data_IF_288650013017
#
_entry.id   IF_288650013017
#
_cell.length_a   1.000
_cell.length_b   1.000
_cell.length_c   1.000
_cell.angle_alpha   90.00
_cell.angle_beta   90.00
_cell.angle_gamma   90.00
#
_symmetry.space_group_name_H-M   'P 1'
#
loop_
_entity.id
_entity.type
_entity.pdbx_description
1 polymer ?
#
# COMPACT_ATOMS: atom_id res chain seq x y z
N UNK A 1 -24.38 12.85 -4.35
CA UNK A 1 -24.39 13.27 -5.10
C UNK A 1 -23.60 14.17 -5.67
N UNK A 2 -21.63 13.88 -5.75
CA UNK A 2 -20.61 14.12 -5.74
C UNK A 2 -20.23 15.05 -7.02
N UNK A 3 -19.98 16.35 -7.20
CA UNK A 3 -19.21 17.22 -8.36
C UNK A 3 -18.12 16.83 -8.88
N UNK A 4 -17.82 17.14 -10.48
CA UNK A 4 -16.57 16.30 -10.91
C UNK A 4 -15.24 17.19 -10.48
N UNK A 5 -15.85 18.84 -10.66
CA UNK A 5 -14.75 19.45 -9.55
C UNK A 5 -13.90 19.09 -8.42
N UNK A 6 -14.54 18.48 -7.77
CA UNK A 6 -13.94 17.79 -6.52
C UNK A 6 -13.39 16.95 -6.81
N UNK A 7 -12.90 15.93 -8.04
CA UNK A 7 -12.16 15.23 -8.29
C UNK A 7 -10.36 15.51 -8.33
N UNK A 8 -9.83 14.36 -7.76
CA UNK A 8 -8.32 14.91 -7.31
C UNK A 8 -7.47 14.71 -9.09
N UNK A 9 -7.05 15.66 -9.36
CA UNK A 9 -5.72 16.03 -10.52
C UNK A 9 -5.20 14.86 -10.64
N UNK A 10 -5.04 15.02 -12.08
CA UNK A 10 -4.05 13.72 -12.94
C UNK A 10 -2.93 14.66 -13.49
N UNK A 11 -1.47 14.23 -12.60
CA UNK A 11 -0.37 14.92 -12.66
C UNK A 11 -0.84 16.56 -12.55
N UNK A 12 0.08 17.30 -13.70
CA UNK A 12 -0.20 18.77 -13.38
C UNK A 12 -1.50 19.17 -13.53
N UNK A 13 -2.53 18.21 -13.95
CA UNK A 13 -3.80 19.21 -14.49
C UNK A 13 -5.56 18.52 -13.97
N UNK A 14 -6.27 18.97 -14.33
CA UNK A 14 -7.60 18.62 -13.71
C UNK A 14 -8.00 17.22 -14.56
N UNK A 15 -8.68 16.53 -13.25
CA UNK A 15 -9.50 14.99 -13.71
C UNK A 15 -10.32 14.67 -15.04
N UNK A 16 -10.48 16.16 -15.50
CA UNK A 16 -11.93 16.20 -16.85
C UNK A 16 -11.23 17.68 -17.32
N UNK A 17 -11.74 17.53 -18.71
CA UNK A 17 -11.27 18.47 -19.91
C UNK A 17 -12.43 18.93 -20.26
N UNK A 18 -13.07 20.05 -20.52
CA UNK A 18 -14.34 20.22 -21.16
C UNK A 18 -13.70 19.82 -22.84
N UNK A 19 -15.08 19.58 -23.22
CA UNK A 19 -15.21 19.40 -24.96
C UNK A 19 -16.06 20.33 -24.88
N UNK A 20 -15.77 21.17 -26.86
CA UNK A 20 -16.83 22.00 -27.44
C UNK A 20 -17.48 21.44 -28.60
N UNK A 21 -18.43 21.39 -29.09
CA UNK A 21 -18.96 20.77 -30.22
C UNK A 21 -18.53 22.23 -31.89
N UNK A 22 -18.27 22.88 -31.04
CA UNK A 22 -17.89 24.07 -32.05
C UNK A 22 -17.05 25.06 -31.20
N UNK A 23 -16.16 26.17 -32.19
CA UNK A 23 -14.93 27.11 -31.71
C UNK A 23 -16.22 28.10 -31.94
N UNK A 24 -17.05 28.56 -32.71
CA UNK A 24 -18.01 29.59 -32.22
C UNK A 24 -19.31 29.64 -31.61
N UNK A 25 -19.25 30.48 -30.55
CA UNK A 25 -20.16 30.54 -29.31
C UNK A 25 -21.10 30.88 -29.86
N UNK A 26 -21.72 31.51 -30.95
CA UNK A 26 -23.21 32.05 -30.97
C UNK A 26 -23.68 30.46 -31.49
N UNK A 27 -23.25 29.41 -31.58
CA UNK A 27 -24.26 28.77 -32.52
C UNK A 27 -25.06 28.33 -31.49
N UNK A 28 -26.48 28.76 -31.68
CA UNK A 28 -27.93 28.09 -30.46
C UNK A 28 -27.98 26.69 -30.05
N UNK A 29 -27.34 25.61 -30.53
CA UNK A 29 -27.96 24.28 -30.27
C UNK A 29 -26.45 23.27 -29.83
N UNK A 30 -25.65 23.73 -29.52
CA UNK A 30 -24.32 22.89 -29.63
C UNK A 30 -24.49 22.09 -28.54
N UNK A 31 -23.99 20.91 -28.93
CA UNK A 31 -23.77 19.89 -27.47
C UNK A 31 -22.06 20.12 -26.98
N UNK A 32 -22.37 19.86 -25.39
CA UNK A 32 -21.13 20.26 -24.61
C UNK A 32 -21.00 18.46 -23.51
N UNK A 33 -19.65 18.61 -23.51
CA UNK A 33 -19.26 17.46 -22.61
C UNK A 33 -17.87 17.69 -21.81
N UNK A 34 -17.62 16.61 -21.01
CA UNK A 34 -16.60 16.21 -20.85
C UNK A 34 -15.45 15.24 -20.70
N UNK A 35 -14.23 15.26 -21.25
CA UNK A 35 -13.57 13.87 -21.15
C UNK A 35 -12.90 13.45 -19.82
N UNK A 36 -12.64 12.83 -19.88
CA UNK A 36 -11.51 11.75 -18.73
C UNK A 36 -10.07 11.99 -18.60
N UNK A 37 -9.28 12.01 -18.12
CA UNK A 37 -8.03 12.80 -18.11
C UNK A 37 -7.15 11.43 -17.52
N UNK A 38 -7.84 10.72 -16.83
CA UNK A 38 -7.30 9.31 -15.72
C UNK A 38 -7.69 8.68 -16.42
N UNK A 39 -8.95 8.38 -17.37
CA UNK A 39 -9.38 7.17 -18.12
C UNK A 39 -9.16 7.61 -19.54
N UNK A 40 -8.27 7.86 -20.10
CA UNK A 40 -7.65 7.91 -21.76
C UNK A 40 -9.39 6.95 -22.69
N UNK A 41 -10.41 7.77 -22.97
CA UNK A 41 -11.26 7.23 -23.75
C UNK A 41 -12.87 7.34 -23.02
N UNK A 42 -12.71 7.81 -21.90
CA UNK A 42 -14.37 8.46 -20.98
C UNK A 42 -14.43 9.54 -21.55
N UNK A 43 -16.10 9.79 -21.98
CA UNK A 43 -16.73 10.87 -22.32
C UNK A 43 -18.31 10.96 -21.71
N UNK A 44 -18.46 12.10 -21.38
CA UNK A 44 -19.58 12.33 -21.11
C UNK A 44 -19.96 13.43 -21.80
N UNK A 45 -21.19 13.54 -22.34
CA UNK A 45 -21.83 14.68 -23.35
C UNK A 45 -23.20 14.98 -22.87
N UNK A 46 -23.56 15.96 -23.17
CA UNK A 46 -24.45 16.48 -22.30
C UNK A 46 -25.58 17.40 -23.65
N UNK A 47 -26.77 17.72 -24.41
CA UNK A 47 -27.70 18.31 -24.96
C UNK A 47 -29.20 18.78 -24.32
N UNK A 48 -29.57 19.88 -23.75
CA UNK A 48 -30.36 20.19 -23.34
C UNK A 48 -30.65 19.14 -22.48
N UNK A 49 -32.00 18.63 -22.49
CA UNK A 49 -32.42 17.57 -21.25
C UNK A 49 -31.68 16.00 -21.44
N UNK A 50 -30.85 15.85 -22.94
CA UNK A 50 -30.70 14.85 -22.94
C UNK A 50 -28.76 14.95 -22.61
N UNK A 51 -28.29 13.34 -21.90
CA UNK A 51 -27.09 12.80 -21.50
C UNK A 51 -26.63 11.86 -22.02
N UNK A 52 -25.55 11.54 -22.38
CA UNK A 52 -25.22 10.22 -23.20
C UNK A 52 -23.39 10.18 -21.93
N UNK A 53 -23.15 8.44 -21.48
CA UNK A 53 -22.19 8.51 -20.88
C UNK A 53 -21.21 7.18 -21.92
N UNK A 54 -20.34 7.27 -22.70
CA UNK A 54 -19.52 6.07 -22.99
C UNK A 54 -18.18 6.20 -22.65
N UNK A 55 -17.56 4.78 -22.62
CA UNK A 55 -15.97 4.55 -22.84
C UNK A 55 -15.32 3.76 -24.06
N UNK A 56 -14.96 4.54 -25.09
CA UNK A 56 -14.20 3.75 -25.82
C UNK A 56 -12.69 3.99 -25.58
N UNK A 57 -11.64 2.66 -25.99
CA UNK A 57 -10.22 2.92 -25.30
C UNK A 57 -10.19 1.58 -24.63
N UNK A 58 -8.74 1.37 -24.54
CA UNK A 58 -7.63 0.32 -23.88
C UNK A 58 -7.95 0.03 -22.52
N UNK A 59 -8.58 0.60 -22.09
CA UNK A 59 -9.07 -0.08 -20.23
C UNK A 59 -7.11 0.58 -19.00
N UNK A 60 -6.57 1.39 -20.00
CA UNK A 60 -5.38 1.76 -19.73
C UNK A 60 -5.70 2.79 -18.92
N UNK A 61 -5.65 3.19 -17.29
CA UNK A 61 -5.50 4.00 -16.35
C UNK A 61 -3.86 5.14 -16.69
N UNK A 62 -4.33 5.97 -17.30
CA UNK A 62 -3.54 7.57 -17.61
C UNK A 62 -2.18 7.89 -16.01
N UNK A 63 -1.53 6.91 -15.42
CA UNK A 63 -0.98 7.13 -14.20
C UNK A 63 0.36 6.42 -14.40
N UNK A 64 1.31 7.29 -13.51
CA UNK A 64 2.82 6.34 -13.57
C UNK A 64 2.36 4.87 -13.42
N UNK A 65 2.81 3.62 -14.14
CA UNK A 65 3.07 2.48 -13.78
C UNK A 65 4.10 1.68 -12.87
N UNK A 66 4.50 1.61 -11.70
CA UNK A 66 5.29 0.83 -10.89
C UNK A 66 5.35 -0.56 -10.80
N UNK A 67 5.48 -1.30 -11.28
CA UNK A 67 6.11 -2.73 -11.52
C UNK A 67 6.12 -3.40 -9.49
N UNK A 68 4.75 -4.15 -9.13
CA UNK A 68 5.21 -4.57 -7.85
C UNK A 68 6.60 -5.15 -7.89
N UNK A 69 7.49 -4.65 -6.93
CA UNK A 69 8.48 -5.74 -6.41
C UNK A 69 8.59 -7.01 -5.84
N UNK A 70 9.34 -7.50 -5.90
CA UNK A 70 9.21 -9.10 -5.17
C UNK A 70 8.97 -9.11 -3.89
N UNK A 71 7.53 -10.36 -3.60
CA UNK A 71 7.20 -10.23 -2.22
C UNK A 71 8.37 -10.20 -0.80
N UNK A 72 8.49 -9.80 -0.10
CA UNK A 72 9.17 -9.65 1.31
C UNK A 72 9.40 -11.28 1.44
N UNK A 73 10.68 -11.68 2.45
CA UNK A 73 11.14 -12.65 2.56
C UNK A 73 10.62 -13.48 3.76
N UNK A 74 10.38 -14.16 4.21
CA UNK A 74 10.06 -14.85 5.38
C UNK A 74 11.30 -14.34 6.40
N UNK A 75 11.09 -13.71 7.73
CA UNK A 75 12.00 -13.97 8.35
C UNK A 75 12.08 -15.17 9.01
N UNK A 76 13.54 -15.05 9.70
CA UNK A 76 13.46 -16.89 10.65
C UNK A 76 13.03 -16.65 12.07
N UNK A 77 13.22 -17.96 12.80
CA UNK A 77 12.76 -18.05 14.17
C UNK A 77 13.65 -16.97 14.72
N UNK A 78 13.44 -16.20 15.75
CA UNK A 78 14.54 -15.39 16.56
C UNK A 78 14.84 -16.97 17.55
N UNK A 79 16.21 -16.82 17.16
CA UNK A 79 17.24 -17.33 17.78
C UNK A 79 17.53 -17.16 19.57
N UNK A 80 17.07 -15.81 19.89
CA UNK A 80 16.89 -15.41 20.88
C UNK A 80 15.41 -16.02 22.00
N UNK A 81 14.67 -16.11 21.63
CA UNK A 81 13.59 -17.28 22.19
C UNK A 81 13.65 -18.19 22.03
N UNK A 82 15.10 -19.21 21.80
CA UNK A 82 15.47 -20.27 22.54
C UNK A 82 16.05 -20.50 23.58
N UNK A 83 15.45 -21.12 24.44
CA UNK A 83 15.93 -21.14 25.98
C UNK A 83 16.75 -22.91 25.87
N UNK A 84 17.88 -22.43 26.69
CA UNK A 84 18.91 -23.49 26.92
C UNK A 84 18.80 -24.60 27.65
N UNK A 85 18.03 -26.07 27.66
CA UNK A 85 17.73 -27.10 28.39
C UNK A 85 18.74 -27.65 29.33
N UNK A 86 20.03 -26.37 28.88
CA UNK A 86 21.19 -27.17 29.74
C UNK A 86 20.89 -27.18 31.04
N UNK A 87 21.67 -28.33 32.44
CA UNK A 87 21.18 -27.71 33.68
C UNK A 87 22.46 -26.43 33.84
N UNK A 88 22.92 -25.73 34.72
CA UNK A 88 23.54 -24.90 35.14
C UNK A 88 24.62 -25.85 35.89
N UNK A 89 25.93 -25.09 35.86
CA UNK A 89 27.03 -26.09 36.04
C UNK A 89 26.95 -26.59 37.71
N UNK A 90 27.03 -27.94 37.75
CA UNK A 90 27.14 -28.49 39.25
C UNK A 90 28.01 -27.58 40.11
N UNK A 91 27.46 -27.18 41.49
CA UNK A 91 28.37 -26.54 42.56
C UNK A 91 29.45 -27.27 42.78
N UNK A 92 30.57 -26.66 43.42
CA UNK A 92 31.93 -27.56 43.79
C UNK A 92 31.24 -28.03 44.91
N UNK A 93 31.68 -29.42 45.31
CA UNK A 93 31.32 -29.72 46.69
C UNK A 93 32.63 -29.00 47.92
N UNK A 94 31.98 -28.53 48.60
CA UNK A 94 31.94 -28.06 50.03
C UNK A 94 32.35 -29.38 50.54
N UNK A 95 34.04 -30.00 50.84
CA UNK A 95 34.34 -31.44 51.38
C UNK A 95 34.32 -30.73 53.06
N UNK A 96 33.24 -31.77 53.43
CA UNK A 96 33.32 -31.73 54.99
C UNK A 96 34.45 -31.32 55.79
N UNK A 97 34.74 -30.57 56.73
CA UNK A 97 35.81 -30.60 58.02
C UNK A 97 36.29 -32.15 58.14
N UNK A 98 37.69 -32.19 58.00
CA UNK A 98 38.36 -33.39 58.53
C UNK A 98 38.01 -33.69 60.16
N UNK A 99 37.91 -34.67 60.73
CA UNK A 99 37.14 -35.37 61.72
C UNK A 99 38.78 -34.95 62.62
N UNK A 100 38.51 -34.34 63.35
CA UNK A 100 40.44 -34.99 64.20
C UNK A 100 40.33 -36.30 64.57
N UNK A 101 41.18 -36.61 64.65
CA UNK A 101 41.06 -37.95 65.38
C UNK A 101 41.90 -38.28 66.47
N UNK A 102 41.12 -38.53 67.66
CA UNK A 102 41.56 -38.51 69.00
C UNK A 102 42.61 -39.54 68.98
N UNK A 103 43.44 -39.19 69.25
CA UNK A 103 45.23 -40.08 69.66
C UNK A 103 44.63 -41.00 70.61
N UNK A 104 44.89 -42.31 70.51
CA UNK A 104 45.25 -43.36 72.15
C UNK A 104 46.48 -43.18 72.76
N UNK A 105 46.43 -42.90 74.29
CA UNK A 105 46.95 -42.74 75.21
C UNK A 105 47.97 -43.86 75.24
N UNK A 106 49.17 -44.19 75.36
CA UNK A 106 50.10 -44.67 76.28
C UNK A 106 50.85 -44.22 77.41
#
# INVERSE_FOLDING_TARGET
MASLENEAPVGDGEAWTPLAASSNENVKFQVAGMRSNLWPGAVAAAKGAEFANVYVGWGLKNVPFTPQPPPPVAVEFDMGAMESSELPPKPEREEPPAEDEEEPED
#
